data_IF_593298230785
#
_entry.id   IF_593298230785
#
_cell.length_a   1.000
_cell.length_b   1.000
_cell.length_c   1.000
_cell.angle_alpha   90.00
_cell.angle_beta   90.00
_cell.angle_gamma   90.00
#
_symmetry.space_group_name_H-M   'P 1'
#
loop_
_entity.id
_entity.type
_entity.pdbx_description
1 polymer ?
#
# COMPACT_ATOMS: atom_id res chain seq x y z
N UNK A 1 7.58 -12.01 12.26
CA UNK A 1 6.52 -11.08 11.57
C UNK A 1 6.94 -10.06 10.82
N UNK A 2 5.99 -9.87 9.65
CA UNK A 2 6.22 -8.57 8.56
C UNK A 2 5.00 -7.64 8.73
N UNK A 3 5.41 -6.44 8.70
CA UNK A 3 4.76 -5.12 8.72
C UNK A 3 4.91 -4.24 8.09
N UNK A 4 3.72 -3.81 7.10
CA UNK A 4 4.01 -3.02 6.28
C UNK A 4 2.79 -1.70 6.24
N UNK A 5 3.30 -0.57 6.16
CA UNK A 5 2.29 0.47 5.74
C UNK A 5 1.91 0.57 4.84
N UNK A 6 0.54 1.30 4.22
CA UNK A 6 0.45 1.98 2.57
C UNK A 6 -0.32 3.03 3.47
N UNK A 7 0.42 4.60 2.79
CA UNK A 7 0.52 5.57 3.31
C UNK A 7 0.70 7.11 2.11
N UNK A 8 0.03 7.50 2.05
CA UNK A 8 -0.07 8.56 1.90
C UNK A 8 -1.00 10.16 2.21
N UNK A 9 -0.66 11.18 2.47
CA UNK A 9 -1.74 12.59 3.12
C UNK A 9 -2.63 12.83 2.03
N UNK A 10 -2.56 12.25 0.51
CA UNK A 10 -3.50 12.37 -0.04
C UNK A 10 -4.14 11.29 -0.14
N UNK A 11 -6.09 12.15 -0.41
CA UNK A 11 -6.75 11.51 -0.69
C UNK A 11 -7.14 10.67 -2.05
N UNK A 12 -7.39 9.83 -1.96
CA UNK A 12 -7.79 9.11 -3.51
C UNK A 12 -6.16 8.54 -4.15
N UNK A 13 -4.91 8.43 -3.51
CA UNK A 13 -4.06 8.17 -3.76
C UNK A 13 -4.16 6.77 -4.25
N UNK A 14 -5.21 5.58 -3.43
CA UNK A 14 -5.23 4.37 -3.96
C UNK A 14 -4.60 3.24 -2.89
N UNK A 15 -4.52 3.99 -1.99
CA UNK A 15 -4.23 3.34 -0.27
C UNK A 15 -4.75 1.82 -0.04
N UNK A 16 -6.06 1.84 -0.28
CA UNK A 16 -6.90 0.75 0.44
C UNK A 16 -6.70 -0.17 -0.70
N UNK A 17 -6.75 0.44 -2.04
CA UNK A 17 -6.46 -0.43 -2.71
C UNK A 17 -4.94 -1.26 -3.15
N UNK A 18 -4.39 -0.66 -2.71
CA UNK A 18 -2.74 -1.34 -2.69
C UNK A 18 -2.84 -2.10 -1.48
N UNK A 19 -3.64 -1.76 -0.27
CA UNK A 19 -3.36 -2.39 0.66
C UNK A 19 -4.04 -3.72 0.77
N UNK A 20 -5.31 -4.01 0.67
CA UNK A 20 -6.17 -4.61 -0.18
C UNK A 20 -5.22 -6.11 -0.98
N UNK A 21 -4.73 -5.55 -1.81
CA UNK A 21 -4.16 -6.48 -3.29
C UNK A 21 -2.89 -6.94 -2.62
N UNK A 22 -1.86 -6.68 -1.22
CA UNK A 22 -0.19 -6.77 -0.76
C UNK A 22 -1.30 -7.25 -0.12
N UNK A 23 -2.12 -7.44 0.98
CA UNK A 23 -2.76 -8.60 1.82
C UNK A 23 -3.34 -10.20 0.87
N UNK A 24 -3.80 -10.05 0.14
CA UNK A 24 -4.23 -11.01 -0.74
C UNK A 24 -3.02 -11.82 -1.35
N UNK A 25 -2.33 -10.64 -1.60
CA UNK A 25 -1.21 -11.78 -2.29
C UNK A 25 -0.07 -12.38 -1.46
N UNK A 26 0.06 -11.81 -0.08
CA UNK A 26 0.47 -12.56 1.26
C UNK A 26 -0.47 -13.67 1.80
N UNK A 27 -1.61 -13.24 1.66
CA UNK A 27 -2.68 -14.94 1.42
C UNK A 27 -2.90 -15.72 0.63
N UNK A 28 -2.46 -15.62 -0.47
CA UNK A 28 -2.13 -16.43 -1.42
C UNK A 28 -0.76 -17.38 -1.77
N UNK A 29 0.59 -16.95 -0.83
CA UNK A 29 1.39 -17.04 -0.65
C UNK A 29 1.45 -17.78 0.98
N UNK A 30 0.23 -18.42 1.38
CA UNK A 30 -0.08 -18.55 2.30
C UNK A 30 0.25 -18.63 3.93
N UNK A 31 0.73 -17.02 3.75
CA UNK A 31 0.68 -16.09 5.23
C UNK A 31 -0.04 -15.83 5.49
N UNK A 32 -0.59 -16.19 7.30
CA UNK A 32 -1.57 -15.66 7.77
C UNK A 32 -1.44 -14.07 7.90
N UNK A 33 -2.41 -13.54 7.21
CA UNK A 33 -2.31 -11.89 6.95
C UNK A 33 -3.02 -11.23 8.24
N UNK A 34 -3.10 -10.26 8.56
CA UNK A 34 -4.08 -8.91 9.28
C UNK A 34 -3.69 -7.95 8.05
N UNK A 35 -5.11 -7.30 7.88
CA UNK A 35 -5.54 -6.38 7.03
C UNK A 35 -5.81 -5.14 8.43
N UNK A 36 -5.49 -4.43 8.87
CA UNK A 36 -5.48 -3.48 9.85
C UNK A 36 -6.39 -2.01 9.45
N UNK A 37 -7.63 -1.56 9.48
CA UNK A 37 -7.87 -0.74 8.92
C UNK A 37 -7.98 0.68 9.91
N UNK A 38 -6.96 1.88 9.60
CA UNK A 38 -6.63 2.98 10.36
C UNK A 38 -7.98 4.14 9.79
N UNK A 39 -8.74 3.75 8.71
CA UNK A 39 -9.43 4.61 8.50
C UNK A 39 -11.05 4.65 8.66
N UNK A 40 -11.53 5.94 9.33
CA UNK A 40 -13.04 6.00 10.02
C UNK A 40 -14.03 5.46 8.72
N UNK A 41 -13.35 5.45 7.31
CA UNK A 41 -14.44 5.13 6.43
C UNK A 41 -14.18 3.57 6.68
N UNK A 42 -13.24 2.07 6.84
CA UNK A 42 -13.46 0.89 6.79
C UNK A 42 -13.45 0.12 5.76
N UNK A 43 -13.08 1.36 5.16
CA UNK A 43 -12.98 0.63 3.36
C UNK A 43 -12.38 -0.56 3.34
N UNK A 44 -11.67 -0.76 3.70
CA UNK A 44 -10.16 -2.10 4.01
C UNK A 44 -10.84 -3.18 4.68
N UNK A 45 -11.32 -2.85 5.58
CA UNK A 45 -11.87 -4.09 6.63
C UNK A 45 -13.83 -4.57 6.07
N UNK A 46 -14.32 -3.47 5.48
CA UNK A 46 -15.48 -3.53 4.33
C UNK A 46 -15.11 -4.54 3.44
N UNK A 47 -13.93 -4.44 2.97
CA UNK A 47 -13.47 -5.18 2.16
C UNK A 47 -13.18 -7.25 2.35
N UNK A 48 -12.41 -7.16 3.44
CA UNK A 48 -12.62 -7.94 4.30
C UNK A 48 -13.79 -9.35 4.36
N UNK A 49 -14.59 -8.08 4.83
CA UNK A 49 -16.06 -8.48 5.34
C UNK A 49 -16.64 -9.49 3.83
N UNK A 50 -16.21 -9.21 2.76
CA UNK A 50 -17.02 -9.32 1.42
C UNK A 50 -15.91 -10.27 0.86
N UNK A 51 -14.89 -10.91 1.42
CA UNK A 51 -14.02 -11.80 0.78
C UNK A 51 -14.55 -12.80 1.00
N UNK A 52 -14.57 -13.51 -0.38
CA UNK A 52 -15.19 -15.09 -0.75
C UNK A 52 -14.42 -16.16 0.43
N UNK A 53 -15.27 -16.76 0.72
CA UNK A 53 -14.42 -18.33 2.06
C UNK A 53 -13.62 -18.83 1.09
N UNK A 54 -13.80 -19.10 0.13
CA UNK A 54 -13.06 -20.08 -0.65
C UNK A 54 -11.55 -19.84 -1.03
N UNK A 55 -11.54 -18.28 -0.91
CA UNK A 55 -10.18 -17.57 -1.19
C UNK A 55 -9.85 -17.86 -0.18
N UNK A 56 -7.89 -17.34 -0.35
CA UNK A 56 -7.07 -17.44 1.17
C UNK A 56 -7.38 -16.25 1.86
N UNK A 57 -8.07 -16.25 2.98
CA UNK A 57 -8.41 -15.55 3.63
C UNK A 57 -7.59 -14.45 4.64
N UNK A 58 -7.92 -13.06 4.81
CA UNK A 58 -7.39 -12.56 5.31
C UNK A 58 -7.96 -11.20 6.80
N UNK A 59 -7.22 -11.72 7.24
CA UNK A 59 -8.47 -11.09 9.03
C UNK A 59 -8.40 -9.65 8.65
N UNK A 60 -9.39 -9.43 8.88
CA UNK A 60 -9.63 -7.06 9.11
C UNK A 60 -9.53 -7.17 10.52
N UNK A 61 -9.00 -6.47 10.76
CA UNK A 61 -8.83 -5.54 12.03
C UNK A 61 -9.30 -4.37 11.92
N UNK A 62 -10.18 -3.22 12.76
CA UNK A 62 -10.66 -2.14 13.04
C UNK A 62 -9.53 -1.41 13.82
N UNK A 63 -8.57 -0.77 13.87
CA UNK A 63 -7.82 0.35 14.28
C UNK A 63 -8.51 1.70 13.83
N UNK A 64 -9.65 2.08 13.69
CA UNK A 64 -9.56 3.42 13.09
C UNK A 64 -10.04 4.61 14.36
N UNK A 65 -10.01 3.55 15.65
CA UNK A 65 -10.49 4.71 16.82
C UNK A 65 -9.27 5.04 17.60
N UNK A 66 -8.86 3.68 18.13
CA UNK A 66 -7.43 3.50 18.48
C UNK A 66 -6.25 2.51 18.42
N UNK A 67 -4.90 3.18 17.95
CA UNK A 67 -4.13 2.60 17.31
C UNK A 67 -3.34 1.49 18.57
N UNK A 68 -3.24 0.66 18.55
CA UNK A 68 -2.55 -0.32 18.96
C UNK A 68 -1.88 -1.86 17.98
N UNK A 69 -0.53 -1.68 18.72
CA UNK A 69 0.24 -2.80 17.35
C UNK A 69 -0.45 -3.87 17.93
N UNK A 70 -0.20 -4.81 16.54
CA UNK A 70 -1.06 -6.23 15.87
C UNK A 70 0.44 -6.76 16.20
N UNK A 71 0.02 -8.04 17.32
CA UNK A 71 0.55 -9.17 17.26
C UNK A 71 -0.34 -10.58 17.00
N UNK A 72 0.88 -10.99 16.75
CA UNK A 72 0.17 -12.83 17.17
C UNK A 72 -0.02 -13.68 15.42
N UNK A 73 0.16 -12.22 14.04
CA UNK A 73 0.10 -12.33 12.96
C UNK A 73 1.64 -12.34 11.86
N UNK A 74 0.88 -13.48 10.99
CA UNK A 74 2.55 -13.57 10.62
C UNK A 74 2.99 -12.68 9.31
N UNK A 75 2.03 -11.73 8.88
CA UNK A 75 2.08 -10.54 8.39
C UNK A 75 1.02 -9.55 8.61
N UNK A 76 1.41 -7.97 8.64
CA UNK A 76 0.22 -7.16 8.82
C UNK A 76 0.78 -5.91 7.87
N UNK A 77 -0.77 -5.89 7.10
CA UNK A 77 -0.79 -4.19 6.37
C UNK A 77 -1.69 -3.64 6.66
N UNK A 78 -1.02 -2.51 7.25
CA UNK A 78 -1.50 -1.08 7.32
C UNK A 78 -2.36 -0.29 6.24
N UNK A 79 -3.63 0.39 6.34
CA UNK A 79 -4.36 1.14 5.29
C UNK A 79 -4.64 2.21 6.57
N UNK A 80 -3.62 3.32 6.27
CA UNK A 80 -3.40 4.54 6.71
C UNK A 80 -4.39 5.30 5.86
N UNK A 81 -5.36 6.21 6.90
CA UNK A 81 -6.17 7.40 6.48
C UNK A 81 -5.51 8.61 5.85
N UNK A 82 -5.64 9.49 5.00
CA UNK A 82 -4.90 10.34 4.58
C UNK A 82 -4.96 11.65 5.38
N UNK A 83 -6.07 11.46 6.43
CA UNK A 83 -6.26 12.87 7.88
C UNK A 83 -5.50 12.22 9.16
N UNK A 84 -4.73 11.19 9.20
CA UNK A 84 -4.10 10.82 10.34
C UNK A 84 -2.75 11.54 10.96
N UNK A 85 -3.23 11.47 12.35
CA UNK A 85 -2.69 12.83 12.62
C UNK A 85 -1.17 12.09 13.39
N UNK A 86 0.02 12.95 13.06
CA UNK A 86 1.55 12.97 13.11
C UNK A 86 1.63 11.85 14.00
N UNK A 87 1.35 12.34 15.42
CA UNK A 87 1.84 11.18 16.63
C UNK A 87 1.43 9.95 16.23
N UNK A 88 0.09 9.83 15.45
CA UNK A 88 -0.52 8.21 15.18
C UNK A 88 0.19 7.94 13.81
N UNK A 89 0.85 8.27 13.37
CA UNK A 89 1.59 8.00 12.18
C UNK A 89 3.28 7.46 12.47
N UNK A 90 3.64 8.18 13.83
CA UNK A 90 4.91 7.93 13.93
C UNK A 90 4.95 6.73 14.79
N UNK A 91 3.87 6.74 15.29
CA UNK A 91 4.12 5.30 16.32
C UNK A 91 3.23 3.89 15.53
N UNK A 92 2.68 4.43 14.52
CA UNK A 92 2.78 3.07 12.80
C UNK A 92 3.89 2.94 12.23
N UNK A 93 5.08 3.93 12.16
CA UNK A 93 5.95 3.71 11.47
C UNK A 93 7.12 3.57 12.28
N UNK A 94 6.73 3.11 13.51
CA UNK A 94 8.12 2.24 14.35
C UNK A 94 7.84 0.71 14.34
N UNK A 95 6.72 0.67 13.90
CA UNK A 95 6.41 -1.11 14.14
C UNK A 95 6.12 -1.95 12.72
N UNK A 96 6.55 -1.01 11.50
CA UNK A 96 6.63 -1.28 10.26
C UNK A 96 7.76 -1.33 9.34
N UNK A 97 7.84 -2.76 8.91
CA UNK A 97 9.34 -2.78 8.25
C UNK A 97 8.92 -2.03 6.77
N UNK A 98 8.33 -1.55 6.19
CA UNK A 98 8.48 -0.98 4.94
C UNK A 98 7.15 0.07 5.09
N UNK A 99 6.98 1.22 4.36
CA UNK A 99 5.99 2.37 4.35
C UNK A 99 6.27 2.28 2.57
N UNK A 100 4.83 1.87 2.15
CA UNK A 100 4.41 2.03 0.90
C UNK A 100 4.15 3.30 -0.06
N UNK A 101 3.97 3.68 -0.32
CA UNK A 101 3.84 5.67 -1.21
C UNK A 101 3.41 5.32 -2.47
N UNK A 102 2.15 5.18 -2.78
CA UNK A 102 1.34 5.83 -3.64
C UNK A 102 1.25 7.25 -3.93
N UNK A 103 1.92 7.30 -5.20
CA UNK A 103 1.68 8.59 -5.85
C UNK A 103 1.29 8.57 -7.78
N UNK A 104 0.10 9.17 -7.61
CA UNK A 104 -1.08 9.61 -8.55
C UNK A 104 0.05 10.94 -9.75
N UNK A 105 0.18 10.45 -10.71
CA UNK A 105 0.58 11.32 -11.95
C UNK A 105 -0.59 13.11 -12.18
N UNK A 106 -0.46 13.74 -10.99
CA UNK A 106 -0.76 15.11 -11.12
C UNK A 106 0.36 16.01 -9.48
N UNK A 107 0.30 16.95 -10.71
CA UNK A 107 1.03 18.25 -9.71
C UNK A 107 0.48 18.29 -8.40
N UNK A 108 -0.57 18.31 -7.92
CA UNK A 108 -1.04 18.70 -6.40
C UNK A 108 -1.06 16.96 -5.70
N UNK A 109 -0.54 16.05 -6.22
CA UNK A 109 -0.22 14.63 -6.03
C UNK A 109 1.34 14.93 -5.50
N UNK A 110 2.01 15.54 -6.21
CA UNK A 110 3.51 15.67 -5.97
C UNK A 110 4.20 16.85 -5.05
N UNK A 111 2.94 18.03 -4.82
CA UNK A 111 2.98 18.82 -3.71
C UNK A 111 3.17 18.07 -2.36
N UNK A 112 1.69 16.83 -2.34
CA UNK A 112 1.31 16.53 -1.21
C UNK A 112 2.59 15.34 -0.51
N UNK A 113 3.07 14.76 -1.98
CA UNK A 113 4.12 13.46 -1.57
C UNK A 113 5.24 14.30 -0.92
N UNK A 114 5.67 15.47 -1.13
CA UNK A 114 6.86 16.70 -0.91
C UNK A 114 6.23 16.65 0.84
N UNK A 115 5.21 17.54 1.05
CA UNK A 115 4.80 17.33 2.14
C UNK A 115 4.85 15.85 3.23
N UNK A 116 4.51 15.07 2.69
CA UNK A 116 4.26 13.46 3.49
C UNK A 116 5.39 13.15 3.83
N UNK A 117 6.70 13.43 2.77
CA UNK A 117 8.13 12.85 2.87
C UNK A 117 9.03 13.19 3.85
N UNK A 118 8.52 14.85 3.66
CA UNK A 118 9.33 16.07 4.82
C UNK A 118 8.41 15.59 6.02
N UNK A 119 7.45 15.06 6.04
CA UNK A 119 6.70 14.96 7.70
C UNK A 119 7.58 13.78 8.18
N UNK A 120 7.45 12.82 7.62
CA UNK A 120 7.79 11.48 8.00
C UNK A 120 9.55 11.50 7.91
N UNK A 121 10.43 11.78 6.93
CA UNK A 121 11.89 12.20 7.60
C UNK A 121 12.51 13.13 8.69
N UNK A 122 11.42 13.45 9.80
CA UNK A 122 11.88 13.82 10.87
C UNK A 122 11.21 12.68 12.06
N UNK A 123 10.52 11.47 11.48
CA UNK A 123 10.49 10.13 12.23
C UNK A 123 12.30 9.59 12.24
N UNK A 124 11.95 9.45 13.74
CA UNK A 124 13.47 8.39 14.40
C UNK A 124 13.62 7.11 13.28
N UNK A 125 12.74 6.28 13.42
CA UNK A 125 12.66 5.69 12.21
C UNK A 125 13.34 5.51 10.74
N UNK A 126 12.66 6.29 9.92
CA UNK A 126 13.01 6.71 8.99
C UNK A 126 14.50 7.65 8.86
N UNK A 127 14.47 8.31 9.56
CA UNK A 127 16.08 9.59 9.70
C UNK A 127 17.04 8.52 10.27
N UNK A 128 17.25 7.19 10.52
CA UNK A 128 18.46 6.64 10.96
C UNK A 128 18.46 5.31 9.90
N UNK A 129 17.49 5.87 8.66
CA UNK A 129 17.39 4.61 7.50
C UNK A 129 17.00 3.19 7.85
N UNK A 130 16.47 2.90 8.60
CA UNK A 130 16.11 2.05 9.24
C UNK A 130 14.80 1.63 8.56
N UNK A 131 14.19 2.84 8.16
CA UNK A 131 12.72 2.32 7.02
C UNK A 131 13.11 2.44 5.79
N UNK A 132 12.70 1.82 4.98
CA UNK A 132 12.52 1.99 3.77
C UNK A 132 10.81 2.32 3.17
N UNK A 133 10.76 3.16 2.00
CA UNK A 133 9.96 4.07 1.66
C UNK A 133 10.07 3.84 0.45
N UNK A 134 9.09 2.74 -0.27
CA UNK A 134 8.94 2.49 -1.50
C UNK A 134 7.71 3.33 -2.36
N UNK A 135 8.10 4.10 -3.08
CA UNK A 135 7.60 4.87 -3.84
C UNK A 135 6.81 3.89 -5.12
N UNK A 136 5.27 4.32 -5.03
CA UNK A 136 4.47 3.33 -6.41
C UNK A 136 3.61 4.79 -7.41
N UNK A 137 4.30 4.58 -8.53
CA UNK A 137 3.44 5.50 -9.43
C UNK A 137 1.98 4.52 -9.35
N UNK A 138 1.31 5.23 -9.31
CA UNK A 138 -0.30 4.89 -9.33
C UNK A 138 -0.98 5.10 -10.27
N UNK A 139 -1.60 4.78 -10.65
CA UNK A 139 -2.86 4.96 -11.89
C UNK A 139 -2.55 5.53 -13.14
N UNK A 140 -1.36 5.07 -13.63
CA UNK A 140 -0.72 5.90 -14.36
C UNK A 140 -1.39 4.93 -16.08
N UNK A 141 -1.68 6.10 -16.64
CA UNK A 141 -2.40 6.13 -18.73
C UNK A 141 -1.06 6.10 -19.25
N UNK A 142 -0.45 4.96 -19.87
CA UNK A 142 0.37 5.02 -20.38
C UNK A 142 1.38 5.97 -20.97
N UNK A 143 1.90 6.04 -21.69
CA UNK A 143 3.38 7.14 -22.44
C UNK A 143 2.68 8.59 -22.54
N UNK A 144 1.98 9.32 -21.29
CA UNK A 144 1.29 10.33 -21.31
C UNK A 144 2.37 11.60 -20.59
N UNK A 145 2.04 12.90 -20.80
CA UNK A 145 2.83 13.76 -19.97
C UNK A 145 2.95 14.00 -18.79
N UNK A 146 2.04 13.38 -18.44
CA UNK A 146 1.96 13.16 -16.61
C UNK A 146 2.83 12.20 -15.95
N UNK A 147 2.73 11.04 -16.99
CA UNK A 147 3.47 9.88 -16.65
C UNK A 147 4.98 9.98 -16.18
N UNK A 148 5.51 10.78 -17.54
CA UNK A 148 6.71 11.17 -17.62
C UNK A 148 6.87 12.13 -16.75
N UNK A 149 6.17 13.22 -16.10
CA UNK A 149 6.14 14.13 -15.24
C UNK A 149 6.37 13.51 -13.73
N UNK A 150 5.48 12.58 -13.13
CA UNK A 150 5.47 11.73 -12.38
C UNK A 150 7.18 10.99 -12.04
N UNK A 151 7.60 10.66 -13.57
CA UNK A 151 9.23 9.90 -13.06
C UNK A 151 9.65 10.92 -12.81
N UNK A 152 9.66 12.05 -13.78
CA UNK A 152 10.93 13.03 -13.49
C UNK A 152 11.01 13.58 -11.91
N UNK A 153 9.81 14.05 -11.13
CA UNK A 153 9.12 14.24 -9.79
C UNK A 153 9.77 13.37 -8.75
N UNK A 154 9.30 12.01 -9.30
CA UNK A 154 10.00 11.06 -7.94
C UNK A 154 11.57 10.73 -8.39
N UNK A 155 12.73 11.29 -9.46
CA UNK A 155 13.85 11.05 -9.63
C UNK A 155 14.36 12.11 -8.79
N UNK A 156 13.83 13.41 -9.29
CA UNK A 156 14.26 14.34 -8.53
C UNK A 156 14.69 14.33 -7.07
N UNK A 157 13.32 14.18 -6.34
CA UNK A 157 13.32 13.76 -5.05
C UNK A 157 14.05 12.79 -4.12
N UNK A 158 14.94 11.93 -5.50
CA UNK A 158 15.42 10.52 -5.18
C UNK A 158 14.71 9.28 -4.65
N UNK A 159 13.56 9.33 -4.79
CA UNK A 159 13.25 8.42 -4.61
C UNK A 159 12.00 7.88 -5.59
N UNK A 160 13.05 6.92 -6.72
CA UNK A 160 12.23 6.47 -7.78
C UNK A 160 11.08 5.55 -7.88
N UNK A 161 10.10 5.39 -8.41
CA UNK A 161 9.22 4.43 -8.03
C UNK A 161 9.51 3.10 -8.24
N UNK A 162 9.59 2.18 -7.47
CA UNK A 162 9.87 0.68 -7.16
C UNK A 162 8.96 0.10 -8.39
N UNK A 163 7.89 0.36 -8.46
CA UNK A 163 6.71 0.25 -9.33
C UNK A 163 5.58 1.26 -10.10
N UNK A 164 5.41 0.87 -10.98
CA UNK A 164 4.36 1.59 -12.00
C UNK A 164 2.88 1.13 -12.29
N UNK A 165 1.75 0.96 -11.54
CA UNK A 165 0.79 0.23 -11.41
C UNK A 165 -0.20 1.36 -12.40
N UNK A 166 -0.65 0.35 -14.26
CA UNK A 166 -1.42 0.85 -14.86
C UNK A 166 -2.98 1.24 -14.40
N UNK A 167 -3.68 2.98 -14.92
CA UNK A 167 -5.08 2.88 -14.56
C UNK A 167 -6.18 2.17 -14.96
N UNK A 168 -6.33 1.25 -14.45
CA UNK A 168 -7.28 -0.25 -15.40
C UNK A 168 -8.61 0.06 -14.03
N UNK A 169 -9.94 -0.25 -14.73
CA UNK A 169 -10.96 -0.70 -14.64
C UNK A 169 -11.01 -1.76 -13.13
N UNK A 170 -10.48 -2.78 -13.72
CA UNK A 170 -10.72 -3.86 -13.45
C UNK A 170 -10.07 -4.10 -11.75
N UNK A 171 -9.37 -2.71 -11.26
CA UNK A 171 -8.77 -2.85 -9.62
C UNK A 171 -10.49 -2.00 -8.79
N UNK A 172 -11.53 -1.67 -9.69
CA UNK A 172 -12.39 -1.42 -8.65
C UNK A 172 -13.44 -2.18 -8.78
N UNK A 173 -13.70 -3.09 -10.25
CA UNK A 173 -14.42 -4.27 -10.10
C UNK A 173 -14.01 -5.76 -9.16
N UNK A 174 -12.95 -5.87 -9.29
CA UNK A 174 -13.15 -7.06 -8.17
C UNK A 174 -12.54 -6.57 -6.60
N UNK A 175 -12.40 -5.03 -6.37
CA UNK A 175 -12.53 -4.33 -5.19
C UNK A 175 -13.44 -4.35 -4.12
N UNK A 176 -14.81 -4.25 -5.13
CA UNK A 176 -15.99 -4.11 -5.00
C UNK A 176 -16.65 -5.72 -4.39
N UNK A 177 -16.03 -7.11 -5.05
CA UNK A 177 -16.71 -8.51 -4.34
C UNK A 177 -15.59 -8.55 -3.50
N UNK A 178 -14.80 -7.99 -2.69
CA UNK A 178 -13.59 -8.36 -1.71
C UNK A 178 -12.44 -9.70 -2.15
N UNK A 179 -12.61 -9.00 -3.79
CA UNK A 179 -11.22 -9.77 -4.21
C UNK A 179 -10.07 -9.11 -4.79
N UNK A 180 -9.00 -9.40 -5.30
CA UNK A 180 -8.26 -8.72 -6.04
C UNK A 180 -7.53 -9.41 -6.98
N UNK A 181 -6.54 -8.30 -8.20
CA UNK A 181 -5.99 -9.04 -8.84
C UNK A 181 -5.22 -10.62 -8.54
N UNK A 182 -5.08 -10.74 -7.61
CA UNK A 182 -4.15 -11.95 -7.38
C UNK A 182 -5.06 -13.19 -7.15
N UNK A 183 -6.50 -13.29 -6.86
CA UNK A 183 -7.31 -14.00 -7.30
C UNK A 183 -8.22 -14.14 -8.61
N UNK A 184 -7.60 -13.55 -9.43
CA UNK A 184 -8.36 -13.50 -10.93
C UNK A 184 -7.56 -14.69 -12.06
N UNK A 185 -8.02 -15.69 -12.23
CA UNK A 185 -7.07 -16.54 -13.19
C UNK A 185 -6.90 -16.11 -14.79
N UNK A 186 -7.61 -14.91 -15.33
CA UNK A 186 -7.36 -14.39 -16.50
C UNK A 186 -6.16 -13.71 -16.85
N UNK A 187 -6.60 -13.98 -18.40
CA UNK A 187 -5.33 -13.32 -18.99
C UNK A 187 -4.97 -11.47 -18.62
N UNK A 188 -6.13 -11.21 -18.49
CA UNK A 188 -6.09 -9.73 -17.73
C UNK A 188 -5.66 -9.05 -17.14
N UNK A 189 -6.10 -10.10 -15.88
CA UNK A 189 -5.46 -9.61 -14.39
C UNK A 189 -3.82 -10.42 -14.34
N UNK A 190 -3.82 -11.11 -15.14
CA UNK A 190 -2.08 -11.89 -15.01
C UNK A 190 -1.03 -9.96 -15.95
N UNK A 191 -1.64 -9.80 -17.18
CA UNK A 191 -1.05 -8.75 -17.61
C UNK A 191 -1.06 -7.55 -16.41
N UNK A 192 -2.01 -7.32 -15.71
CA UNK A 192 -1.76 -6.17 -14.55
C UNK A 192 -0.42 -6.80 -13.89
N UNK A 193 -1.36 -7.60 -12.85
CA UNK A 193 -0.12 -8.12 -12.35
C UNK A 193 1.46 -7.82 -12.31
N UNK A 194 1.45 -8.32 -13.72
CA UNK A 194 3.32 -7.69 -14.05
C UNK A 194 3.44 -5.96 -13.72
N UNK A 195 2.70 -5.36 -13.64
CA UNK A 195 2.75 -3.70 -12.80
C UNK A 195 3.44 -3.83 -11.69
N UNK A 196 2.32 -4.86 -10.71
CA UNK A 196 3.38 -5.21 -9.27
C UNK A 196 4.49 -5.57 -8.87
N UNK A 197 4.91 -6.80 -9.96
CA UNK A 197 6.15 -7.37 -9.80
C UNK A 197 7.38 -6.64 -9.14
N UNK A 198 7.72 -5.90 -9.65
CA UNK A 198 8.78 -5.29 -9.22
C UNK A 198 8.69 -4.49 -7.27
N UNK A 199 7.39 -4.41 -6.86
CA UNK A 199 7.09 -3.78 -5.53
C UNK A 199 7.10 -5.29 -4.56
N UNK A 200 6.44 -6.48 -5.25
CA UNK A 200 6.71 -7.70 -4.67
C UNK A 200 8.23 -8.08 -4.38
N UNK A 201 8.54 -8.28 -5.52
CA UNK A 201 10.19 -8.86 -5.33
C UNK A 201 10.79 -7.80 -4.19
N UNK A 202 10.63 -6.27 -4.39
CA UNK A 202 11.15 -5.63 -3.12
C UNK A 202 11.26 -6.10 -1.94
N UNK A 203 9.88 -6.30 -1.57
CA UNK A 203 8.99 -6.92 -0.31
C UNK A 203 9.40 -8.39 0.14
N UNK A 204 9.85 -9.11 -0.73
CA UNK A 204 10.22 -10.69 -0.40
C UNK A 204 11.45 -10.59 0.49
N UNK A 205 12.29 -9.71 0.13
CA UNK A 205 13.60 -10.36 1.49
C UNK A 205 13.22 -9.82 2.81
N UNK A 206 11.68 -9.10 3.22
CA UNK A 206 11.32 -8.62 4.33
C UNK A 206 10.28 -10.30 5.18
N UNK A 207 10.08 -11.05 3.87
CA UNK A 207 9.11 -12.31 4.37
C UNK A 207 10.14 -13.21 5.17
N UNK A 208 11.69 -12.87 4.23
CA UNK A 208 12.26 -14.27 4.58
C UNK A 208 13.59 -13.81 5.97
N UNK A 209 13.81 -12.23 5.89
CA UNK A 209 14.60 -12.01 7.14
C UNK A 209 14.70 -12.22 8.68
N UNK A 210 13.30 -13.09 8.92
CA UNK A 210 13.05 -13.58 10.23
C UNK A 210 12.89 -14.83 10.55
#
# INVERSE_FOLDING_TARGET
MIAVAVANIKGGSGKTTLATHLAAWLAAGGVGVVLADLDRQRSSLAWTERRPKELPQVRGLDLSRDWEPVAGAAAVVYDIPASMKRKDLEEVVKEVDALILPVLPSAFDEDGTRRFLSLVSEFKAVRKHRLPILAVANRVRGRTVAARRLDAFLEEIQLPAVATLRDAAAYAAVAGAGRSLFDEPDARARDLLQDWQPLLDALRPLLSGR
#
